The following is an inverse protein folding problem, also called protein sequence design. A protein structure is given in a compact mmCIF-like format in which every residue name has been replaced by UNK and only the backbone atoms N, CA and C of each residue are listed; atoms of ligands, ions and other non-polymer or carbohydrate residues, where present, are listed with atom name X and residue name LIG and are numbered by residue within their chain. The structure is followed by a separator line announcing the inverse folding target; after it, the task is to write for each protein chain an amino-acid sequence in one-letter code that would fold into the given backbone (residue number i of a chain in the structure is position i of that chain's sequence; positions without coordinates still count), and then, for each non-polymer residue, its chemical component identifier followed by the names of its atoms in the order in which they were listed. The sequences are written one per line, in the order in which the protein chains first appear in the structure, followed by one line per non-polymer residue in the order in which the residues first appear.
data_IF_494225653771
#
_entry.id   IF_494225653771
#
_cell.length_a   1.000
_cell.length_b   1.000
_cell.length_c   1.000
_cell.angle_alpha   90.00
_cell.angle_beta   90.00
_cell.angle_gamma   90.00
#
_symmetry.space_group_name_H-M   'P 1'
#
loop_
_entity.id
_entity.type
_entity.pdbx_description
1 polymer ?
#
# COMPACT_ATOMS: atom_id res chain seq x y z
N UNK A 1 13.46 -2.67 -12.06
CA UNK A 1 13.22 -2.86 -10.15
C UNK A 1 13.35 -4.82 -10.37
N UNK A 2 14.29 -5.13 -9.17
CA UNK A 2 14.66 -6.33 -8.86
C UNK A 2 13.11 -7.30 -8.94
N UNK A 3 13.63 -8.87 -8.97
CA UNK A 3 12.04 -9.60 -8.33
C UNK A 3 11.57 -9.47 -7.28
N UNK A 4 12.62 -9.17 -6.44
CA UNK A 4 11.95 -9.14 -4.78
C UNK A 4 11.36 -8.05 -4.56
N UNK A 5 11.22 -7.15 -5.07
CA UNK A 5 10.89 -5.86 -5.01
C UNK A 5 9.41 -5.32 -5.36
N UNK A 6 9.31 -6.03 -6.77
CA UNK A 6 8.50 -6.01 -7.83
C UNK A 6 7.53 -7.15 -7.04
N UNK A 7 7.50 -7.97 -5.82
CA UNK A 7 6.67 -8.95 -5.16
C UNK A 7 6.50 -7.86 -3.43
N UNK A 8 7.02 -7.50 -3.47
CA UNK A 8 6.61 -6.16 -2.66
C UNK A 8 5.98 -5.08 -2.88
N UNK A 9 6.12 -4.55 -3.99
CA UNK A 9 5.39 -3.56 -4.46
C UNK A 9 3.76 -4.08 -4.76
N UNK A 10 3.80 -5.12 -5.51
CA UNK A 10 2.19 -5.45 -5.70
C UNK A 10 1.75 -6.17 -4.32
N UNK A 11 2.97 -6.39 -3.30
CA UNK A 11 1.45 -6.96 -1.76
C UNK A 11 1.61 -5.49 -1.48
N UNK A 12 1.88 -4.74 -1.03
CA UNK A 12 1.79 -3.38 -0.74
C UNK A 12 0.86 -2.73 -1.05
N UNK A 13 0.56 -2.81 -2.87
CA UNK A 13 -0.41 -2.53 -3.52
C UNK A 13 -2.28 -3.03 -3.23
N UNK A 14 -1.80 -4.13 -2.84
CA UNK A 14 -3.07 -5.28 -2.63
C UNK A 14 -3.44 -5.05 -1.35
N UNK A 15 -2.82 -4.62 -0.05
CA UNK A 15 -3.38 -4.17 1.17
C UNK A 15 -3.54 -2.99 1.48
N UNK A 16 -4.03 -2.13 0.61
CA UNK A 16 -4.04 -0.62 0.23
C UNK A 16 -5.15 -0.55 0.28
N UNK A 17 -6.38 -1.19 -0.22
CA UNK A 17 -7.42 -0.86 -1.11
C UNK A 17 -8.05 -0.06 0.47
N UNK A 18 -8.56 1.07 0.67
CA UNK A 18 -9.03 1.65 2.06
C UNK A 18 -10.81 0.90 2.19
N UNK A 19 -11.63 0.67 1.34
CA UNK A 19 -12.31 -0.01 1.86
C UNK A 19 -12.04 -1.56 2.45
N UNK A 20 -11.12 -2.61 2.44
CA UNK A 20 -10.80 -3.52 3.02
C UNK A 20 -10.48 -3.37 4.56
N UNK A 21 -10.41 -1.76 5.09
CA UNK A 21 -9.74 -1.28 6.04
C UNK A 21 -10.63 -0.92 6.63
N UNK A 22 -11.66 0.25 6.06
CA UNK A 22 -12.62 1.02 6.31
C UNK A 22 -13.78 0.59 7.43
N UNK A 23 -14.25 -0.86 7.49
CA UNK A 23 -15.23 -1.95 7.71
C UNK A 23 -14.66 -3.18 8.33
N UNK A 24 -13.66 -3.33 9.16
CA UNK A 24 -13.21 -4.84 9.65
C UNK A 24 -14.32 -5.38 10.10
N UNK A 25 -14.88 -6.58 9.21
CA UNK A 25 -15.50 -7.46 9.63
C UNK A 25 -17.14 -6.70 9.01
N UNK A 26 -17.46 -6.26 8.14
CA UNK A 26 -18.47 -5.82 7.48
C UNK A 26 -18.21 -5.89 6.56
N UNK A 27 -19.41 -7.04 5.69
CA UNK A 27 -19.68 -7.59 4.75
C UNK A 27 -19.88 -5.97 3.69
N UNK A 28 -18.81 -5.32 3.18
CA UNK A 28 -18.79 -4.35 2.06
C UNK A 28 -19.54 -4.76 0.80
N UNK A 29 -20.96 -4.23 0.49
CA UNK A 29 -21.56 -4.11 -0.92
C UNK A 29 -20.43 -4.18 -2.24
N UNK A 30 -20.77 -4.65 -3.45
CA UNK A 30 -19.81 -4.75 -4.46
C UNK A 30 -20.21 -3.50 -5.22
N UNK A 31 -20.95 -2.52 -4.61
CA UNK A 31 -20.54 -0.92 -4.95
C UNK A 31 -19.93 -0.12 -4.53
N UNK A 32 -19.57 -0.32 -2.84
CA UNK A 32 -18.32 -0.30 -2.46
C UNK A 32 -17.25 -0.81 -2.86
N UNK A 33 -16.58 -1.75 -3.07
CA UNK A 33 -15.71 -2.49 -3.40
C UNK A 33 -15.58 -2.06 -4.78
N UNK A 34 -16.54 -1.57 -5.94
CA UNK A 34 -16.29 -0.83 -6.58
C UNK A 34 -16.10 0.38 -6.89
N UNK A 35 -16.40 1.18 -6.17
CA UNK A 35 -15.85 2.60 -6.03
C UNK A 35 -14.80 2.79 -5.18
N UNK A 36 -14.20 2.07 -4.17
CA UNK A 36 -13.09 2.14 -3.79
C UNK A 36 -11.99 1.37 -4.71
N UNK A 37 -12.48 0.79 -5.52
CA UNK A 37 -10.97 0.00 -6.86
C UNK A 37 -11.04 0.98 -7.72
N UNK A 38 -11.96 1.80 -7.85
CA UNK A 38 -11.97 3.49 -8.79
C UNK A 38 -10.94 4.26 -8.05
N UNK A 39 -11.43 4.58 -6.65
CA UNK A 39 -10.93 5.33 -6.13
C UNK A 39 -9.29 5.32 -6.45
N UNK A 40 -8.68 3.81 -6.04
CA UNK A 40 -7.60 3.54 -5.70
C UNK A 40 -7.11 3.79 -6.67
N UNK A 41 -7.30 3.13 -8.45
CA UNK A 41 -7.06 3.40 -9.74
C UNK A 41 -6.61 5.10 -10.16
N UNK A 42 -7.47 5.67 -9.47
CA UNK A 42 -7.61 7.48 -9.87
C UNK A 42 -6.30 8.44 -9.07
N UNK A 43 -6.39 7.78 -7.74
CA UNK A 43 -5.81 8.01 -6.50
C UNK A 43 -4.03 8.43 -6.27
N UNK A 44 -3.88 7.48 -7.99
CA UNK A 44 -2.56 6.82 -7.98
C UNK A 44 -1.35 6.85 -6.86
N UNK A 45 -2.09 5.90 -5.68
CA UNK A 45 -1.69 5.51 -4.98
C UNK A 45 -0.46 4.11 -5.09
N UNK A 46 -0.71 3.41 -6.54
CA UNK A 46 -0.17 2.17 -6.66
C UNK A 46 1.37 3.27 -7.13
N UNK A 47 1.45 3.97 -7.87
CA UNK A 47 2.77 4.77 -8.03
C UNK A 47 3.33 5.16 -6.72
N UNK A 48 2.64 6.05 -6.04
CA UNK A 48 3.06 6.65 -4.66
C UNK A 48 3.63 5.01 -3.93
N UNK A 49 2.78 4.33 -3.72
CA UNK A 49 3.81 3.14 -2.82
C UNK A 49 5.24 2.56 -3.58
N UNK A 50 4.45 2.50 -4.81
CA UNK A 50 6.09 2.17 -6.06
C UNK A 50 7.03 2.82 -5.24
N UNK A 51 6.89 4.42 -5.33
CA UNK A 51 7.90 4.97 -5.26
C UNK A 51 8.66 5.26 -3.85
N UNK A 52 7.83 5.00 -2.92
CA UNK A 52 8.01 4.85 -1.30
C UNK A 52 9.02 3.62 -0.96
N UNK A 53 8.78 2.41 -1.74
CA UNK A 53 9.01 1.19 -1.90
C UNK A 53 10.28 1.38 -2.54
N UNK A 54 10.59 1.71 -3.06
CA UNK A 54 12.00 2.28 -4.18
C UNK A 54 12.72 3.33 -3.13
N UNK A 55 12.44 4.17 -2.95
CA UNK A 55 13.31 4.90 -1.75
C UNK A 55 13.64 4.44 -0.67
N UNK A 56 12.93 3.35 -0.33
CA UNK A 56 13.35 2.75 1.14
C UNK A 56 14.32 1.68 0.86
N UNK A 57 14.12 1.16 -0.89
CA UNK A 57 14.73 0.14 -0.98
C UNK A 57 15.63 -0.18 -1.84
N UNK A 58 15.86 0.66 -2.69
CA UNK A 58 17.11 0.61 -3.97
C UNK A 58 17.90 0.26 -3.52
N UNK A 59 18.72 0.82 -2.49
CA UNK A 59 20.22 0.48 -2.23
C UNK A 59 20.34 -0.72 -1.60
N UNK A 60 19.51 -1.53 -1.26
CA UNK A 60 19.32 -2.75 -0.29
C UNK A 60 19.79 -4.05 -1.09
N UNK A 61 20.75 -4.20 -0.96
CA UNK A 61 21.78 -5.80 -1.56
C UNK A 61 21.53 -6.54 -0.85
N UNK A 62 20.41 -7.19 -0.64
CA UNK A 62 20.37 -8.31 0.69
C UNK A 62 18.70 -8.53 1.01
N UNK A 63 18.79 -8.87 2.45
CA UNK A 63 17.49 -9.44 2.94
C UNK A 63 16.51 -8.39 3.18
N UNK A 64 15.45 -8.20 3.06
CA UNK A 64 14.20 -7.50 3.44
C UNK A 64 13.78 -7.69 4.33
N UNK A 65 14.15 -9.04 5.14
CA UNK A 65 13.68 -9.73 6.53
C UNK A 65 14.49 -9.04 7.44
N UNK A 66 14.83 -7.86 7.86
CA UNK A 66 15.55 -7.37 8.58
C UNK A 66 14.50 -6.07 9.37
N UNK A 67 14.75 -5.79 10.84
CA UNK A 67 13.70 -5.30 11.69
C UNK A 67 13.61 -4.00 11.09
N UNK A 68 14.50 -3.30 10.16
CA UNK A 68 14.67 -1.84 9.98
C UNK A 68 13.61 -1.66 8.79
N UNK A 69 13.78 -2.85 7.73
CA UNK A 69 13.08 -2.99 6.58
C UNK A 69 11.64 -3.49 6.96
N UNK A 70 11.04 -4.16 8.03
CA UNK A 70 9.69 -4.69 8.46
C UNK A 70 9.54 -3.02 9.19
N UNK A 71 10.11 -2.52 9.82
CA UNK A 71 9.59 -1.08 10.05
C UNK A 71 9.06 -0.09 8.85
N UNK A 72 9.98 0.01 7.76
CA UNK A 72 10.06 0.90 7.03
C UNK A 72 8.89 0.29 5.59
N UNK A 73 8.33 -1.05 5.62
CA UNK A 73 7.31 -1.46 5.45
C UNK A 73 5.76 -1.04 6.19
N UNK A 74 5.81 -0.91 7.23
CA UNK A 74 4.70 -0.92 8.20
C UNK A 74 4.60 0.79 8.11
N UNK A 75 5.87 1.16 7.54
CA UNK A 75 5.59 2.70 7.80
C UNK A 75 4.64 3.55 6.06
N UNK A 76 5.06 2.38 5.42
CA UNK A 76 4.69 2.60 3.87
C UNK A 76 3.20 1.92 3.96
N UNK A 77 2.79 0.85 4.87
CA UNK A 77 1.84 0.68 4.44
C UNK A 77 0.75 1.30 5.61
N UNK A 78 0.86 2.24 6.30
CA UNK A 78 0.40 2.77 7.06
C UNK A 78 0.12 4.17 6.75
N UNK A 79 1.01 4.95 5.61
CA UNK A 79 1.46 6.11 5.47
C UNK A 79 0.36 5.75 4.59
N UNK A 80 0.13 4.95 3.41
CA UNK A 80 -1.18 4.44 2.50
C UNK A 80 -2.37 4.15 3.08
N UNK A 81 -2.74 3.63 4.17
CA UNK A 81 -3.57 3.63 5.06
C UNK A 81 -4.21 5.36 4.98
N UNK A 82 -3.40 6.32 5.47
CA UNK A 82 -3.78 7.31 6.29
C UNK A 82 -4.33 8.46 5.37
N UNK A 83 -3.72 8.66 4.08
CA UNK A 83 -3.77 9.51 3.08
C UNK A 83 -4.94 9.26 2.23
N UNK A 84 -5.94 10.08 3.38
CA UNK A 84 -6.27 11.18 3.01
C UNK A 84 -8.11 11.15 4.29
N UNK A 85 -7.50 11.42 5.52
CA UNK A 85 -8.78 11.46 6.81
C UNK A 85 -8.60 13.30 6.39
N UNK A 86 -8.54 13.96 5.38
CA UNK A 86 -9.12 15.31 5.49
C UNK A 86 -9.81 15.35 4.60
N UNK A 87 -10.99 15.15 4.17
CA UNK A 87 -12.30 15.76 4.31
C UNK A 87 -13.33 16.01 5.56
N UNK A 88 -12.81 17.26 6.08
CA UNK A 88 -14.24 17.65 7.19
C UNK A 88 -14.71 18.76 6.09
#
# INVERSE_FOLDING_TARGET
MPPPLQVLTMGCAIIAPRAFWLKPGELMSLQEIRASAEHYIQSQTAEHVKTAILEAFQDVDGSYDTPQHREALLSIILSNQICRSSAL
#
